data_IF_201179276137
#
_entry.id   IF_201179276137
#
_cell.length_a   1.000
_cell.length_b   1.000
_cell.length_c   1.000
_cell.angle_alpha   90.00
_cell.angle_beta   90.00
_cell.angle_gamma   90.00
#
_symmetry.space_group_name_H-M   'P 1'
#
loop_
_entity.id
_entity.type
_entity.pdbx_description
1 polymer ?
#
# COMPACT_ATOMS: atom_id res chain seq x y z
N UNK A 1 16.15 -16.90 9.24
CA UNK A 1 16.20 -15.97 10.13
C UNK A 1 14.70 -15.37 9.86
N UNK A 2 13.73 -15.17 10.82
CA UNK A 2 12.57 -14.96 10.52
C UNK A 2 12.67 -13.24 10.03
N UNK A 3 12.55 -12.65 8.80
CA UNK A 3 13.02 -11.10 8.51
C UNK A 3 11.42 -11.01 8.37
N UNK A 4 10.87 -9.82 9.46
CA UNK A 4 9.48 -9.82 9.31
C UNK A 4 9.79 -8.23 9.49
N UNK A 5 8.43 -7.49 8.95
CA UNK A 5 8.84 -6.13 8.64
C UNK A 5 7.39 -4.90 8.67
N UNK A 6 7.43 -4.13 8.84
CA UNK A 6 6.02 -3.32 9.11
C UNK A 6 6.66 -2.05 8.46
N UNK A 7 5.76 -2.37 7.25
CA UNK A 7 5.86 -1.80 5.74
C UNK A 7 4.66 -0.30 5.40
N UNK A 8 5.27 0.98 5.53
CA UNK A 8 4.35 2.24 4.83
C UNK A 8 5.25 2.53 3.18
N UNK A 9 4.24 3.36 2.74
CA UNK A 9 4.65 4.05 1.81
C UNK A 9 4.72 5.05 1.67
N UNK A 10 5.43 6.37 1.16
CA UNK A 10 5.52 7.53 1.22
C UNK A 10 5.13 7.98 -0.36
N UNK A 11 4.05 8.55 -0.19
CA UNK A 11 3.50 8.96 -2.35
C UNK A 11 3.61 10.62 -2.78
N UNK A 12 3.70 11.14 -1.44
CA UNK A 12 4.52 12.59 -1.82
C UNK A 12 4.90 13.14 -0.38
N UNK A 13 5.56 13.84 -0.62
CA UNK A 13 6.35 14.78 0.75
C UNK A 13 5.34 15.39 1.79
N UNK A 14 4.16 15.68 1.32
CA UNK A 14 3.28 15.91 2.45
C UNK A 14 2.49 15.06 3.30
N UNK A 15 3.10 13.60 3.37
CA UNK A 15 3.01 12.15 3.88
C UNK A 15 3.69 12.06 4.90
N UNK A 16 4.84 12.87 5.12
CA UNK A 16 6.29 12.40 5.64
C UNK A 16 5.75 12.43 6.85
N UNK A 17 4.85 13.41 7.76
CA UNK A 17 4.51 14.00 9.09
C UNK A 17 4.12 12.14 9.33
N UNK A 18 2.94 11.69 8.22
CA UNK A 18 1.88 10.45 8.81
C UNK A 18 3.09 8.99 8.95
N UNK A 19 4.10 9.27 8.00
CA UNK A 19 5.02 8.13 8.43
C UNK A 19 5.98 8.04 9.56
N UNK A 20 6.13 9.61 10.27
CA UNK A 20 6.62 9.69 11.42
C UNK A 20 5.93 9.21 12.56
N UNK A 21 4.60 9.75 12.47
CA UNK A 21 3.78 9.49 13.46
C UNK A 21 3.41 7.33 13.27
N UNK A 22 3.38 7.12 12.21
CA UNK A 22 2.67 6.27 12.46
C UNK A 22 4.27 5.12 13.12
N UNK A 23 5.65 5.76 12.92
CA UNK A 23 6.86 4.97 13.75
C UNK A 23 6.71 5.03 15.16
N UNK A 24 6.57 6.63 15.47
CA UNK A 24 6.16 6.70 17.16
C UNK A 24 4.75 5.99 17.41
N UNK A 25 3.93 5.55 17.14
CA UNK A 25 3.10 5.29 17.46
C UNK A 25 3.05 3.30 17.45
N UNK A 26 4.01 2.78 16.89
CA UNK A 26 4.65 1.79 17.02
C UNK A 26 5.28 1.38 17.96
N UNK A 27 6.20 2.59 17.55
CA UNK A 27 6.94 2.52 19.29
C UNK A 27 6.49 2.81 20.38
N UNK A 28 5.38 3.63 20.41
CA UNK A 28 4.49 3.60 21.91
C UNK A 28 3.82 2.55 22.35
N UNK A 29 3.20 1.68 21.30
CA UNK A 29 3.01 0.39 21.88
C UNK A 29 3.59 -0.73 21.59
N UNK A 30 4.97 -0.92 21.68
CA UNK A 30 6.28 -1.30 21.91
C UNK A 30 5.88 -2.72 20.90
N UNK A 31 5.61 -2.48 19.43
CA UNK A 31 5.89 -3.60 18.57
C UNK A 31 7.17 -3.97 18.81
N UNK A 32 7.07 -4.88 17.88
CA UNK A 32 8.55 -5.86 17.69
C UNK A 32 9.13 -5.75 16.80
N UNK A 33 8.77 -5.55 15.52
CA UNK A 33 9.38 -5.31 14.33
C UNK A 33 9.75 -3.82 13.83
N UNK A 34 10.74 -3.94 12.99
CA UNK A 34 10.68 -2.64 12.71
C UNK A 34 9.65 -1.81 11.39
N UNK A 35 9.71 -0.62 11.16
CA UNK A 35 8.94 0.19 10.59
C UNK A 35 10.07 0.40 9.14
N UNK A 36 9.83 -0.10 7.77
CA UNK A 36 10.40 0.61 6.56
C UNK A 36 9.14 1.40 6.20
N UNK A 37 9.90 2.00 5.04
CA UNK A 37 9.43 3.07 4.32
C UNK A 37 9.59 2.83 2.77
N UNK A 38 8.34 2.60 1.80
CA UNK A 38 8.96 3.05 0.77
C UNK A 38 8.72 4.14 0.13
N UNK A 39 9.94 4.48 -1.28
CA UNK A 39 9.83 5.54 -1.25
C UNK A 39 10.30 5.82 -2.89
N UNK A 40 10.08 6.74 -3.49
CA UNK A 40 10.51 6.70 -4.81
C UNK A 40 11.33 8.16 -5.43
N UNK A 41 11.54 8.36 -6.82
CA UNK A 41 12.73 9.95 -7.12
C UNK A 41 11.56 10.59 -7.16
N UNK A 42 10.43 11.07 -6.24
CA UNK A 42 9.58 11.56 -6.71
C UNK A 42 10.29 12.80 -5.34
N UNK A 43 10.23 11.72 -3.96
CA UNK A 43 10.55 12.55 -2.70
C UNK A 43 11.56 13.31 -2.15
N UNK A 44 11.29 14.48 -1.77
CA UNK A 44 12.55 15.14 -1.51
C UNK A 44 13.48 14.71 -0.80
N UNK A 45 14.60 15.28 -1.08
CA UNK A 45 16.02 15.17 -0.14
C UNK A 45 15.51 15.46 1.20
N UNK A 46 14.50 16.66 1.18
CA UNK A 46 14.00 17.39 2.75
C UNK A 46 13.01 15.89 3.46
N UNK A 47 12.48 15.68 2.60
CA UNK A 47 11.63 14.67 3.43
C UNK A 47 12.15 13.15 3.62
N UNK A 48 13.01 12.80 3.26
CA UNK A 48 13.85 11.87 3.31
C UNK A 48 14.89 11.88 4.76
N UNK A 49 15.71 12.78 4.50
CA UNK A 49 16.20 13.82 6.39
C UNK A 49 15.52 13.45 7.37
N UNK A 50 14.10 13.87 7.10
CA UNK A 50 13.12 13.98 8.13
C UNK A 50 12.44 12.30 8.29
N UNK A 51 12.98 11.31 7.72
CA UNK A 51 12.71 9.99 7.94
C UNK A 51 13.66 9.26 8.42
N UNK A 52 15.10 9.60 8.06
CA UNK A 52 16.54 9.30 8.82
C UNK A 52 16.96 9.87 10.02
N UNK A 53 16.12 11.12 10.38
CA UNK A 53 16.11 11.69 11.69
C UNK A 53 15.20 11.27 13.16
N UNK A 54 14.04 10.65 12.25
CA UNK A 54 13.31 9.68 13.32
C UNK A 54 13.47 8.00 13.18
N UNK A 55 14.84 7.80 12.59
CA UNK A 55 15.28 6.41 12.31
C UNK A 55 14.01 5.41 12.12
N UNK A 56 13.67 6.02 11.20
CA UNK A 56 12.68 5.11 9.95
C UNK A 56 13.59 5.15 8.31
N UNK A 57 14.12 3.98 8.58
CA UNK A 57 14.59 2.92 6.97
C UNK A 57 13.93 3.12 5.85
N UNK A 58 14.68 4.02 4.89
CA UNK A 58 13.66 3.60 3.67
C UNK A 58 14.08 2.90 2.53
N UNK A 59 12.93 2.67 1.47
CA UNK A 59 14.00 1.82 0.40
C UNK A 59 13.69 2.71 -0.74
N UNK A 60 14.19 2.59 -1.56
CA UNK A 60 14.03 3.60 -2.74
C UNK A 60 13.62 2.47 -3.88
N UNK A 61 12.63 2.58 -4.40
CA UNK A 61 11.98 2.02 -5.75
C UNK A 61 11.33 2.83 -6.46
N UNK A 62 11.82 1.90 -8.17
CA UNK A 62 11.44 2.91 -8.61
C UNK A 62 9.71 3.22 -9.12
N UNK A 63 9.34 4.27 -10.00
CA UNK A 63 7.82 4.67 -10.16
C UNK A 63 7.52 2.95 -11.26
N UNK A 64 6.49 2.67 -10.58
CA UNK A 64 5.41 1.46 -11.26
C UNK A 64 4.66 2.28 -12.44
N UNK A 65 5.25 2.21 -13.86
CA UNK A 65 4.13 2.67 -14.76
C UNK A 65 3.09 2.43 -14.89
N UNK A 66 1.91 3.08 -15.03
CA UNK A 66 0.66 2.96 -14.68
C UNK A 66 0.01 3.34 -16.43
N UNK A 67 -0.76 2.91 -17.46
CA UNK A 67 -1.08 3.48 -18.68
C UNK A 67 -2.12 4.51 -18.52
N UNK A 68 -1.75 5.32 -19.86
CA UNK A 68 -2.48 6.53 -19.40
C UNK A 68 -3.89 6.44 -19.48
N UNK A 69 -4.26 5.98 -19.60
CA UNK A 69 -6.23 5.93 -19.92
C UNK A 69 -6.47 5.54 -18.08
N UNK A 70 -5.80 5.23 -17.57
CA UNK A 70 -5.94 4.92 -16.06
C UNK A 70 -5.59 6.57 -15.47
N UNK A 71 -4.22 6.90 -15.77
CA UNK A 71 -4.06 7.91 -15.41
C UNK A 71 -4.82 9.28 -15.86
N UNK A 72 -5.75 9.28 -16.75
CA UNK A 72 -6.66 10.19 -17.30
C UNK A 72 -8.00 9.90 -16.65
N UNK A 73 -8.47 8.66 -16.06
CA UNK A 73 -9.06 8.41 -15.81
C UNK A 73 -9.37 8.56 -14.06
N UNK A 74 -8.54 8.78 -13.53
CA UNK A 74 -7.78 9.46 -11.86
C UNK A 74 -8.42 10.70 -11.85
N UNK A 75 -7.52 11.65 -12.72
CA UNK A 75 -7.08 13.14 -13.16
C UNK A 75 -9.31 13.43 -13.32
N UNK A 76 -9.80 12.49 -14.27
CA UNK A 76 -11.23 13.54 -14.38
C UNK A 76 -12.45 12.88 -13.26
N UNK A 77 -11.27 11.92 -12.38
CA UNK A 77 -12.44 11.54 -11.08
C UNK A 77 -11.90 12.53 -10.05
N UNK A 78 -10.77 13.60 -10.09
CA UNK A 78 -10.17 14.40 -9.46
C UNK A 78 -9.33 13.55 -8.16
N UNK A 79 -9.08 12.47 -8.43
CA UNK A 79 -8.23 11.43 -7.59
C UNK A 79 -6.49 11.42 -8.10
N UNK A 80 -6.31 12.02 -8.37
CA UNK A 80 -4.87 11.92 -9.40
C UNK A 80 -4.07 11.50 -8.75
N UNK A 81 -3.72 11.62 -7.17
CA UNK A 81 -3.20 10.80 -6.23
C UNK A 81 -2.89 9.17 -6.21
N UNK A 82 -4.10 8.79 -6.57
CA UNK A 82 -4.41 7.31 -6.62
C UNK A 82 -3.22 6.50 -7.77
N UNK A 83 -2.85 7.48 -8.88
CA UNK A 83 -1.52 7.04 -9.89
C UNK A 83 -0.49 6.47 -8.97
N UNK A 84 -0.63 7.07 -7.78
CA UNK A 84 0.81 6.81 -6.60
C UNK A 84 1.06 5.36 -5.92
N UNK A 85 0.07 5.47 -5.81
CA UNK A 85 -0.60 4.37 -4.72
C UNK A 85 -0.23 2.46 -5.17
N UNK A 86 0.21 2.61 -6.86
CA UNK A 86 0.01 1.76 -7.16
C UNK A 86 1.79 0.88 -6.72
N UNK A 87 2.78 1.89 -6.17
CA UNK A 87 3.70 1.84 -5.62
C UNK A 87 3.73 0.51 -4.42
N UNK A 88 2.62 0.38 -4.25
CA UNK A 88 1.91 -0.75 -2.85
C UNK A 88 2.81 -1.59 -3.13
N UNK A 89 2.32 -2.27 -4.61
CA UNK A 89 2.30 -3.78 -5.04
C UNK A 89 3.83 -3.84 -5.37
N UNK A 90 5.27 -2.90 -4.80
CA UNK A 90 6.64 -3.42 -4.33
C UNK A 90 6.67 -4.04 -3.10
N UNK A 91 5.77 -4.42 -2.06
CA UNK A 91 5.51 -5.13 -1.12
C UNK A 91 5.61 -6.62 -1.74
N UNK A 92 5.06 -7.21 -2.75
CA UNK A 92 5.07 -8.21 -2.97
C UNK A 92 6.36 -8.78 -3.60
N UNK A 93 7.17 -8.04 -3.81
CA UNK A 93 8.54 -8.37 -5.09
C UNK A 93 9.49 -8.23 -3.79
N UNK A 94 9.47 -7.76 -2.68
CA UNK A 94 10.12 -7.71 -1.93
C UNK A 94 10.18 -8.76 -0.95
N UNK A 95 11.13 -9.99 -1.67
CA UNK A 95 11.04 -11.36 -1.01
C UNK A 95 12.41 -12.08 0.13
N UNK A 96 12.95 -10.30 0.12
CA UNK A 96 14.20 -10.38 1.46
C UNK A 96 13.60 -10.32 2.37
N UNK A 97 11.76 -9.67 2.88
CA UNK A 97 11.35 -10.41 4.07
C UNK A 97 10.49 -11.83 3.59
N UNK A 98 10.69 -12.41 5.18
CA UNK A 98 9.63 -13.29 5.24
C UNK A 98 7.86 -13.32 5.58
N UNK A 99 8.02 -11.93 5.86
CA UNK A 99 6.13 -11.55 5.95
C UNK A 99 6.85 -9.80 6.24
N UNK A 100 5.15 -8.82 5.68
CA UNK A 100 5.58 -8.11 5.70
C UNK A 100 3.83 -7.41 6.57
N UNK A 101 3.90 -6.87 7.43
CA UNK A 101 2.47 -6.03 7.50
C UNK A 101 2.60 -4.54 7.04
N UNK A 102 1.70 -4.05 5.88
CA UNK A 102 1.74 -3.14 5.27
C UNK A 102 0.49 -2.34 6.10
N UNK A 103 1.11 -0.86 6.30
CA UNK A 103 0.10 0.17 6.91
C UNK A 103 0.16 1.16 6.09
N UNK A 104 -0.85 1.81 5.51
CA UNK A 104 -0.67 3.11 5.11
C UNK A 104 -0.27 3.99 6.14
N UNK A 105 0.02 4.96 5.50
CA UNK A 105 1.16 6.55 6.68
C UNK A 105 -0.32 7.15 7.23
N UNK A 106 -0.86 7.17 7.03
CA UNK A 106 -2.60 7.75 7.71
C UNK A 106 -2.97 7.36 8.88
N UNK A 107 -2.81 6.01 9.08
CA UNK A 107 -2.86 5.26 10.23
C UNK A 107 -2.57 5.41 11.14
N UNK A 108 -3.12 5.53 12.38
CA UNK A 108 -2.95 5.31 13.57
C UNK A 108 -3.08 3.79 14.70
N UNK A 109 -1.66 3.30 15.25
CA UNK A 109 -2.21 2.20 15.83
C UNK A 109 -2.02 2.64 17.41
N UNK A 110 -3.12 2.32 18.14
CA UNK A 110 -3.62 2.58 18.97
C UNK A 110 -3.37 1.04 20.29
N UNK A 111 -3.15 0.24 20.13
CA UNK A 111 -2.66 -1.05 21.01
C UNK A 111 -1.55 -1.55 19.93
N UNK A 112 -0.47 -2.85 20.52
CA UNK A 112 0.18 -3.50 20.03
C UNK A 112 -0.59 -4.23 19.24
N UNK A 113 -0.24 -4.67 17.78
CA UNK A 113 -0.75 -5.38 16.60
C UNK A 113 0.44 -6.02 15.95
N UNK A 114 1.70 -6.39 16.69
CA UNK A 114 2.59 -7.55 16.43
C UNK A 114 1.59 -9.35 16.15
N UNK A 115 0.77 -9.46 16.61
CA UNK A 115 -0.70 -10.80 15.99
C UNK A 115 -0.73 -10.77 14.75
N UNK A 116 -0.48 -9.31 14.29
CA UNK A 116 -0.84 -9.41 12.67
C UNK A 116 -0.21 -10.35 11.86
N UNK A 117 1.19 -10.52 11.94
CA UNK A 117 2.38 -11.50 11.55
C UNK A 117 1.89 -13.28 11.90
N UNK A 118 1.33 -13.18 12.69
CA UNK A 118 0.84 -14.58 12.88
C UNK A 118 -0.60 -14.88 11.78
N UNK A 119 -1.15 -14.00 11.37
CA UNK A 119 -1.86 -13.65 10.46
C UNK A 119 -1.49 -14.25 8.71
N UNK A 120 -2.72 -15.46 7.79
CA UNK A 120 -1.88 -15.64 6.74
C UNK A 120 -2.04 -14.61 5.59
N UNK A 121 -0.96 -15.05 5.35
CA UNK A 121 -1.05 -14.18 3.94
C UNK A 121 -2.24 -13.32 3.18
N UNK A 122 -2.61 -12.66 2.47
CA UNK A 122 -3.32 -11.48 2.16
C UNK A 122 -5.05 -11.13 2.95
N UNK A 123 -4.53 -11.49 4.55
CA UNK A 123 -5.50 -11.24 5.50
C UNK A 123 -4.91 -9.55 5.54
N UNK A 124 -6.67 -8.67 4.80
CA UNK A 124 -6.34 -7.49 4.87
C UNK A 124 -7.65 -6.99 5.62
N UNK A 125 -8.31 -5.60 6.01
CA UNK A 125 -9.50 -5.31 6.20
C UNK A 125 -10.48 -5.40 5.15
N UNK A 126 -11.81 -5.75 5.61
CA UNK A 126 -12.95 -5.67 4.59
C UNK A 126 -13.28 -4.46 4.19
N UNK A 127 -13.42 -3.63 2.56
CA UNK A 127 -14.15 -2.34 2.56
C UNK A 127 -15.86 -2.63 3.09
N UNK A 128 -16.29 -2.35 4.28
CA UNK A 128 -17.49 -2.49 4.80
C UNK A 128 -18.19 -1.29 4.49
N UNK A 129 -18.06 0.30 3.91
CA UNK A 129 -18.87 1.28 3.96
C UNK A 129 -19.14 0.86 2.46
N UNK A 130 -18.63 0.57 1.76
CA UNK A 130 -19.85 0.23 0.30
C UNK A 130 -20.66 -0.93 0.53
N UNK A 131 -20.44 -1.80 1.13
CA UNK A 131 -21.16 -3.36 1.53
C UNK A 131 -22.35 -2.53 1.86
N UNK A 132 -22.98 -1.68 2.61
CA UNK A 132 -23.93 -1.37 3.71
C UNK A 132 -24.46 -0.05 2.21
N UNK A 133 -24.25 0.31 1.46
CA UNK A 133 -25.19 1.02 0.81
C UNK A 133 -25.63 1.02 -0.14
N UNK A 134 -25.22 -0.71 -0.74
CA UNK A 134 -26.02 -1.18 -2.22
C UNK A 134 -26.13 -2.72 -2.05
N UNK A 135 -27.62 -2.94 -1.60
CA UNK A 135 -27.97 -3.95 -1.51
C UNK A 135 -27.51 -5.08 -2.63
N UNK A 136 -27.47 -4.88 -4.32
CA UNK A 136 -26.98 -5.44 -5.42
C UNK A 136 -25.15 -5.80 -5.60
N UNK A 137 -25.11 -5.66 -4.24
CA UNK A 137 -23.30 -6.03 -4.13
C UNK A 137 -23.36 -7.22 -2.78
N UNK A 138 -24.58 -7.57 -2.44
CA UNK A 138 -24.78 -8.77 -1.47
C UNK A 138 -23.81 -9.94 -1.99
N UNK A 139 -22.34 -10.30 -1.38
CA UNK A 139 -21.47 -11.31 -2.03
C UNK A 139 -19.95 -10.53 -2.95
N UNK A 140 -20.56 -9.31 -3.26
CA UNK A 140 -18.89 -8.59 -3.56
C UNK A 140 -18.21 -8.40 -2.35
N UNK A 141 -16.77 -8.87 -1.95
CA UNK A 141 -15.82 -9.01 -1.31
C UNK A 141 -14.20 -8.09 -1.70
N UNK A 142 -14.90 -6.54 -1.60
CA UNK A 142 -13.97 -5.12 -1.39
C UNK A 142 -12.87 -5.14 -0.46
N UNK A 143 -11.41 -5.27 -0.55
CA UNK A 143 -10.76 -5.03 0.45
C UNK A 143 -10.07 -3.71 0.29
N UNK A 144 -9.93 -3.56 1.78
CA UNK A 144 -9.95 -1.83 2.05
C UNK A 144 -7.86 -2.33 2.27
N UNK A 145 -6.82 -1.78 1.25
CA UNK A 145 -6.01 -2.00 1.49
C UNK A 145 -4.85 -1.09 2.38
N UNK A 146 -5.16 -0.46 3.05
CA UNK A 146 -4.51 0.21 4.58
C UNK A 146 -4.07 -0.75 5.41
N UNK A 147 -4.18 -2.12 5.38
CA UNK A 147 -3.59 -2.79 6.43
C UNK A 147 -3.74 -4.47 5.45
N UNK A 148 -2.72 -4.68 5.25
CA UNK A 148 -2.22 -5.86 4.16
C UNK A 148 -1.37 -7.46 5.07
N UNK A 149 -1.71 -8.41 5.26
CA UNK A 149 -0.36 -9.18 5.62
C UNK A 149 0.24 -9.65 4.24
N UNK A 150 1.19 -9.70 4.04
CA UNK A 150 1.86 -9.95 2.47
C UNK A 150 3.00 -10.87 2.76
N UNK A 151 2.97 -12.15 2.37
CA UNK A 151 4.03 -13.38 2.47
C UNK A 151 4.58 -12.66 0.49
N UNK A 152 5.51 -12.11 0.73
CA UNK A 152 6.02 -11.52 -0.95
C UNK A 152 6.41 -12.57 -1.83
N UNK A 153 5.93 -12.60 -3.05
CA UNK A 153 5.98 -13.59 -4.27
C UNK A 153 6.34 -12.66 -5.42
N UNK A 154 7.75 -13.11 -5.94
CA UNK A 154 7.94 -12.26 -7.42
C UNK A 154 6.98 -12.95 -8.70
N UNK A 155 6.49 -13.91 -8.38
CA UNK A 155 5.54 -14.43 -9.31
C UNK A 155 4.34 -14.14 -9.35
N UNK A 156 3.57 -13.95 -8.57
CA UNK A 156 2.57 -12.72 -8.05
C UNK A 156 2.92 -11.01 -8.37
N UNK A 157 4.10 -10.69 -7.85
CA UNK A 157 4.46 -9.26 -8.43
C UNK A 157 4.30 -9.23 -9.77
N UNK A 158 4.82 -10.13 -10.55
CA UNK A 158 4.81 -9.96 -12.33
C UNK A 158 3.41 -10.29 -12.98
N UNK A 159 2.60 -11.06 -11.91
CA UNK A 159 1.05 -11.17 -12.68
C UNK A 159 0.59 -9.68 -12.48
N UNK A 160 0.87 -9.59 -11.24
CA UNK A 160 -0.30 -8.49 -10.85
C UNK A 160 0.32 -6.96 -11.75
N UNK A 161 1.62 -6.99 -12.42
CA UNK A 161 2.23 -5.98 -13.25
C UNK A 161 1.56 -6.34 -14.52
N UNK A 162 1.68 -7.54 -15.47
CA UNK A 162 0.85 -8.21 -16.64
C UNK A 162 -0.47 -7.54 -16.52
N UNK A 163 -1.35 -7.67 -14.90
CA UNK A 163 -3.08 -7.25 -15.02
C UNK A 163 -3.33 -5.49 -15.14
N UNK A 164 -1.94 -4.90 -14.69
CA UNK A 164 -2.25 -3.47 -14.86
C UNK A 164 -2.28 -2.73 -16.79
N UNK A 165 -1.42 -3.94 -17.38
CA UNK A 165 -1.99 -3.52 -18.82
C UNK A 165 -2.54 -4.02 -19.45
N UNK A 166 -3.05 -5.11 -19.29
CA UNK A 166 -4.05 -5.81 -19.97
C UNK A 166 -5.52 -5.19 -19.37
N UNK A 167 -5.68 -4.40 -18.22
CA UNK A 167 -6.52 -3.61 -18.22
C UNK A 167 -6.70 -2.84 -18.66
N UNK A 168 -5.41 -1.69 -18.67
CA UNK A 168 -5.51 -0.41 -19.57
C UNK A 168 -5.99 -0.91 -21.21
N UNK A 169 -5.81 -2.30 -22.20
CA UNK A 169 -6.53 -2.41 -23.11
C UNK A 169 -7.79 -2.86 -23.13
N UNK A 170 -8.94 -3.05 -21.83
CA UNK A 170 -10.00 -3.37 -21.98
C UNK A 170 -11.18 -2.09 -22.29
N UNK A 171 -12.07 -2.24 -23.54
CA UNK A 171 -12.73 -1.22 -24.10
C UNK A 171 -13.64 -0.44 -22.84
N UNK A 172 -14.01 0.75 -22.98
CA UNK A 172 -14.23 1.77 -22.43
C UNK A 172 -15.80 1.05 -21.70
N UNK A 173 -16.52 0.10 -22.44
CA UNK A 173 -17.93 -0.17 -22.30
C UNK A 173 -18.20 -1.25 -20.53
N UNK A 174 -16.91 -1.95 -20.72
CA UNK A 174 -16.97 -3.41 -19.65
C UNK A 174 -17.17 -2.33 -18.29
N UNK A 175 -17.67 -2.43 -17.53
CA UNK A 175 -18.14 -2.01 -16.41
C UNK A 175 -16.64 -3.15 -15.42
N UNK A 176 -15.98 -2.18 -15.73
CA UNK A 176 -14.73 -2.58 -14.77
C UNK A 176 -14.47 -1.64 -13.79
N UNK A 177 -15.27 -2.43 -12.67
CA UNK A 177 -15.30 -1.52 -11.24
C UNK A 177 -13.98 -1.67 -11.11
N UNK A 178 -13.07 -1.00 -11.61
CA UNK A 178 -11.59 -0.21 -10.54
C UNK A 178 -11.13 -1.29 -10.06
N UNK A 179 -10.15 -1.02 -10.94
CA UNK A 179 -8.68 -1.56 -10.19
C UNK A 179 -8.27 -0.54 -9.79
N UNK A 180 -8.67 0.09 -8.91
CA UNK A 180 -8.66 1.39 -8.12
C UNK A 180 -7.99 0.49 -7.20
N UNK A 181 -6.61 0.92 -6.83
CA UNK A 181 -5.74 0.16 -5.88
C UNK A 181 -6.08 -0.03 -3.99
N UNK A 182 -7.57 0.96 -4.19
CA UNK A 182 -8.23 1.42 -3.11
C UNK A 182 -9.32 0.85 -2.95
N UNK A 183 -9.59 -0.32 -3.39
CA UNK A 183 -10.92 -1.53 -3.27
C UNK A 183 -10.86 -2.43 -3.38
#
# INVERSE_FOLDING_TARGET
MDNQVYMTLLCTDDYTNGVVYLKHNLERVKAKYPLKCIVDETISKEALEVLEKNGIEWIMKDIIPIPEVIKERNKKKGVGIWNTIFQKLWIFDMTEYSKIVYLDSDIMVLKNIDELFDKPHMSCVRDSAKILKIPEWEGFTEINSGVMVIVPDKLVFKEMMKQIDKHASLPKNGTIRDICCDQ
#
